data_IF_256083200689
#
_entry.id   IF_256083200689
#
_cell.length_a   1.000
_cell.length_b   1.000
_cell.length_c   1.000
_cell.angle_alpha   90.00
_cell.angle_beta   90.00
_cell.angle_gamma   90.00
#
_symmetry.space_group_name_H-M   'P 1'
#
loop_
_entity.id
_entity.type
_entity.pdbx_description
1 polymer ?
#
# COMPACT_ATOMS: atom_id res chain seq x y z
N UNK A 1 10.72 -15.02 4.86
CA UNK A 1 10.25 -13.85 4.72
C UNK A 1 11.60 -12.87 4.23
N UNK A 2 11.99 -12.54 2.63
CA UNK A 2 13.52 -11.92 2.62
C UNK A 2 12.64 -10.54 2.09
N UNK A 3 13.08 -9.19 3.17
CA UNK A 3 13.15 -7.80 2.37
C UNK A 3 13.89 -7.68 2.12
N UNK A 4 13.55 -6.51 1.43
CA UNK A 4 14.58 -5.47 0.73
C UNK A 4 15.97 -5.09 1.30
N UNK A 5 15.80 -5.28 2.30
CA UNK A 5 17.09 -4.35 3.69
C UNK A 5 17.32 -4.92 4.82
N UNK A 6 18.90 -5.47 5.30
CA UNK A 6 19.44 -5.55 5.99
C UNK A 6 19.03 -4.65 7.43
N UNK A 7 18.99 -5.14 8.63
CA UNK A 7 18.45 -4.40 9.66
C UNK A 7 19.75 -3.19 10.19
N UNK A 8 21.06 -3.46 9.92
CA UNK A 8 22.41 -2.28 9.59
C UNK A 8 21.98 -1.34 8.60
N UNK A 9 21.38 -1.49 7.66
CA UNK A 9 21.33 -0.12 6.24
C UNK A 9 20.35 0.67 7.46
N UNK A 10 18.82 -0.50 7.15
CA UNK A 10 17.86 0.47 7.64
C UNK A 10 18.08 0.96 8.67
N UNK A 11 18.23 0.72 10.20
CA UNK A 11 19.39 1.60 10.97
C UNK A 11 20.07 2.85 10.97
N UNK A 12 21.22 2.45 9.34
CA UNK A 12 21.82 3.98 9.24
C UNK A 12 21.22 4.61 8.55
N UNK A 13 20.61 4.21 7.86
CA UNK A 13 19.45 5.64 6.79
C UNK A 13 18.15 6.21 8.13
N UNK A 14 17.89 4.94 9.10
CA UNK A 14 16.85 5.73 10.03
C UNK A 14 17.40 6.93 10.70
N UNK A 15 18.70 6.75 11.48
CA UNK A 15 19.17 7.55 11.62
C UNK A 15 19.80 8.95 11.24
N UNK A 16 20.00 8.58 9.60
CA UNK A 16 19.93 9.87 9.18
C UNK A 16 18.76 10.47 8.51
N UNK A 17 17.21 10.39 8.92
CA UNK A 17 16.54 10.33 9.30
C UNK A 17 15.79 10.45 7.55
N UNK A 18 16.25 9.58 6.98
CA UNK A 18 15.49 8.95 5.17
C UNK A 18 14.25 8.19 5.34
N UNK A 19 13.45 8.60 4.97
CA UNK A 19 12.50 8.29 4.50
C UNK A 19 12.63 6.51 3.99
N UNK A 20 11.87 5.38 4.32
CA UNK A 20 12.52 4.17 3.68
C UNK A 20 11.07 3.29 3.27
N UNK A 21 11.12 2.81 2.53
CA UNK A 21 9.88 1.72 2.18
C UNK A 21 10.89 0.04 2.60
N UNK A 22 10.41 -0.95 3.43
CA UNK A 22 10.35 -1.72 3.46
C UNK A 22 9.45 -3.09 3.03
N UNK A 23 9.52 -3.84 1.72
CA UNK A 23 8.67 -4.94 1.67
C UNK A 23 9.07 -6.10 1.20
N UNK A 24 8.45 -7.22 1.32
CA UNK A 24 9.02 -8.38 0.69
C UNK A 24 8.61 -8.60 -0.91
N UNK A 25 8.90 -9.65 -1.74
CA UNK A 25 8.44 -9.76 -2.84
C UNK A 25 7.91 -11.30 -2.86
N UNK A 26 6.73 -11.82 -3.42
CA UNK A 26 6.29 -12.87 -4.00
C UNK A 26 5.80 -13.51 -4.79
N UNK A 27 6.42 -14.14 -5.65
CA UNK A 27 5.61 -14.68 -6.88
C UNK A 27 4.34 -15.40 -6.48
N UNK A 28 3.24 -15.62 -7.24
CA UNK A 28 1.87 -15.69 -7.04
C UNK A 28 1.73 -16.66 -8.14
N UNK A 29 0.94 -17.52 -8.55
CA UNK A 29 0.48 -18.41 -9.94
C UNK A 29 -0.63 -18.02 -10.52
N UNK A 30 -1.70 -17.41 -10.08
CA UNK A 30 -3.00 -17.16 -10.38
C UNK A 30 -3.30 -15.73 -9.61
N UNK A 31 -4.79 -15.50 -9.94
CA UNK A 31 -5.27 -14.35 -9.42
C UNK A 31 -5.89 -14.89 -7.83
N UNK A 32 -6.06 -15.80 -7.72
CA UNK A 32 -6.81 -16.32 -6.39
C UNK A 32 -6.45 -15.43 -5.01
N UNK A 33 -4.90 -14.85 -4.98
CA UNK A 33 -4.25 -14.51 -3.77
C UNK A 33 -4.78 -12.60 -4.00
N UNK A 34 -4.92 -12.24 -5.41
CA UNK A 34 -5.22 -10.69 -5.40
C UNK A 34 -6.75 -10.58 -5.05
N UNK A 35 -7.75 -11.84 -6.00
CA UNK A 35 -9.00 -11.32 -5.05
C UNK A 35 -9.11 -11.53 -4.12
N UNK A 36 -8.46 -12.75 -3.29
CA UNK A 36 -8.39 -12.22 -1.78
C UNK A 36 -8.97 -10.87 -0.92
N UNK A 37 -7.40 -10.70 -1.60
CA UNK A 37 -7.11 -9.27 -0.78
C UNK A 37 -8.42 -7.91 -1.42
N UNK A 38 -8.37 -8.34 -2.43
CA UNK A 38 -9.47 -7.33 -2.96
C UNK A 38 -11.02 -7.26 -2.16
N UNK A 39 -11.34 -8.64 -1.47
CA UNK A 39 -12.51 -9.08 -1.40
C UNK A 39 -12.49 -8.48 0.60
N UNK A 40 -11.13 -9.15 0.90
CA UNK A 40 -10.77 -8.30 2.35
C UNK A 40 -10.65 -7.13 2.75
N UNK A 41 -10.31 -5.95 1.51
CA UNK A 41 -10.24 -4.61 1.29
C UNK A 41 -11.33 -4.21 1.48
N UNK A 42 -12.24 -4.84 0.52
CA UNK A 42 -13.50 -4.19 0.22
C UNK A 42 -14.30 -3.89 2.00
N UNK A 43 -14.44 -4.01 2.66
CA UNK A 43 -14.65 -4.80 4.29
C UNK A 43 -14.19 -3.68 4.85
N UNK A 44 -12.92 -3.40 4.80
CA UNK A 44 -11.97 -2.68 5.55
C UNK A 44 -12.15 -0.76 5.60
N UNK A 45 -12.46 -0.86 6.73
CA UNK A 45 -12.67 1.12 7.03
C UNK A 45 -11.33 1.72 6.70
N UNK A 46 -11.37 2.92 6.00
CA UNK A 46 -10.32 3.65 5.81
C UNK A 46 -9.34 3.04 4.77
N UNK A 47 -9.76 2.16 3.55
CA UNK A 47 -8.82 1.45 2.86
C UNK A 47 -9.19 1.98 1.52
N UNK A 48 -8.03 1.21 0.78
CA UNK A 48 -8.54 1.82 -0.54
C UNK A 48 -7.90 0.97 -1.52
N UNK A 49 -8.44 0.48 -2.83
CA UNK A 49 -7.87 0.22 -3.84
C UNK A 49 -7.88 0.99 -5.42
N UNK A 50 -7.03 0.52 -5.77
CA UNK A 50 -6.25 1.50 -7.14
C UNK A 50 -6.34 0.43 -8.35
N UNK A 51 -6.45 0.43 -9.25
CA UNK A 51 -6.35 -0.62 -10.40
C UNK A 51 -6.00 0.00 -11.59
N UNK A 52 -4.89 -0.15 -12.30
CA UNK A 52 -5.16 0.44 -13.77
C UNK A 52 -4.73 -1.03 -14.41
N UNK A 53 -5.06 -1.23 -15.51
CA UNK A 53 -4.94 -1.41 -16.89
C UNK A 53 -5.38 -1.21 -18.08
N UNK A 54 -4.32 -1.60 -18.56
CA UNK A 54 -3.17 -1.18 -20.39
C UNK A 54 -4.23 -1.66 -21.33
N UNK A 55 -4.95 -0.97 -22.00
CA UNK A 55 -5.36 -0.81 -23.22
C UNK A 55 -6.39 -2.25 -23.47
N UNK A 56 -7.05 -2.37 -22.32
CA UNK A 56 -8.26 -3.56 -21.79
C UNK A 56 -7.68 -4.89 -22.18
N UNK A 57 -6.16 -5.21 -22.14
CA UNK A 57 -5.86 -6.31 -21.88
C UNK A 57 -5.48 -6.72 -20.50
N UNK A 58 -4.93 -8.11 -20.28
CA UNK A 58 -4.28 -8.45 -19.01
C UNK A 58 -3.25 -8.22 -18.95
N UNK A 59 -2.13 -8.38 -20.08
CA UNK A 59 -0.86 -7.44 -19.66
C UNK A 59 -0.48 -6.47 -19.54
N UNK A 60 -0.54 -5.90 -18.06
CA UNK A 60 -0.07 -5.11 -17.23
C UNK A 60 -1.05 -4.18 -15.88
N UNK A 61 -1.68 -5.19 -15.95
CA UNK A 61 -2.34 -4.91 -14.85
C UNK A 61 -1.64 -4.94 -13.45
N UNK A 62 -2.24 -3.78 -12.72
CA UNK A 62 -1.63 -3.53 -11.89
C UNK A 62 -2.47 -3.10 -10.44
N UNK A 63 -2.58 -3.85 -9.43
CA UNK A 63 -3.41 -3.27 -8.25
C UNK A 63 -2.44 -3.06 -6.65
N UNK A 64 -2.91 -1.45 -6.57
CA UNK A 64 -2.35 -1.15 -5.70
C UNK A 64 -3.58 -1.18 -4.27
N UNK A 65 -2.59 -1.62 -2.96
CA UNK A 65 -3.55 -1.46 -2.22
C UNK A 65 -3.27 -0.77 -0.47
N UNK A 66 -3.87 -0.44 -0.15
CA UNK A 66 -3.39 0.79 0.75
C UNK A 66 -4.54 0.67 2.32
N UNK A 67 -4.39 0.41 3.73
CA UNK A 67 -5.11 0.32 4.59
C UNK A 67 -4.24 0.88 5.85
N UNK A 68 -4.84 1.24 6.65
CA UNK A 68 -4.53 1.73 8.23
C UNK A 68 -3.37 2.27 8.06
N UNK A 69 -4.05 3.80 7.46
CA UNK A 69 -3.25 4.98 7.78
C UNK A 69 -3.03 5.26 8.75
N UNK A 70 -1.76 5.93 9.12
CA UNK A 70 -1.62 6.61 10.10
C UNK A 70 -2.18 8.19 10.80
N UNK A 71 -2.67 8.96 9.72
CA UNK A 71 -2.58 10.06 9.55
C UNK A 71 -3.99 9.91 8.45
N UNK A 72 -5.07 10.39 8.65
CA UNK A 72 -5.88 10.90 7.95
C UNK A 72 -6.69 12.36 7.66
N UNK A 73 -6.04 12.82 6.46
CA UNK A 73 -6.46 14.30 6.35
C UNK A 73 -7.69 14.84 5.44
N UNK A 74 -8.76 15.06 6.14
CA UNK A 74 -10.09 15.07 5.05
C UNK A 74 -10.40 16.51 4.81
N UNK A 75 -10.60 17.18 3.26
CA UNK A 75 -10.77 18.09 2.93
C UNK A 75 -12.61 18.10 2.61
N UNK A 76 -12.74 19.38 3.56
CA UNK A 76 -14.68 19.93 3.21
C UNK A 76 -14.09 21.33 2.57
N UNK A 77 -14.52 21.55 1.27
CA UNK A 77 -14.73 22.65 0.90
C UNK A 77 -13.39 24.03 0.92
N UNK A 78 -13.66 24.79 1.86
CA UNK A 78 -12.37 25.46 2.35
C UNK A 78 -11.58 25.32 3.84
N UNK A 79 -12.10 23.96 4.16
CA UNK A 79 -11.92 23.60 5.77
C UNK A 79 -10.96 22.18 5.21
N UNK A 80 -10.10 22.04 6.38
CA UNK A 80 -8.99 20.82 6.11
C UNK A 80 -8.85 20.62 7.44
N UNK A 81 -9.26 18.78 8.04
CA UNK A 81 -9.11 18.45 9.13
C UNK A 81 -8.02 17.27 9.40
N UNK A 82 -7.11 17.25 10.33
CA UNK A 82 -6.57 16.29 10.59
C UNK A 82 -7.78 15.24 11.74
N UNK A 83 -8.04 13.90 10.94
CA UNK A 83 -9.03 12.80 11.68
C UNK A 83 -7.53 11.92 12.71
N UNK A 84 -7.67 12.15 13.53
CA UNK A 84 -7.30 11.62 15.37
C UNK A 84 -8.53 10.31 15.37
N UNK A 85 -8.04 8.91 14.71
CA UNK A 85 -8.13 7.78 15.63
C UNK A 85 -8.36 7.60 16.92
#
# INVERSE_FOLDING_TARGET
MIINRSFKDFKFRHRSKKNQIIYTSKKVKNDEEVLNLINNFLEEKNSFIFESVEKGKIKGRYTIFGKNPDKIWEFNNQSSYLIKN
#
